data_IF_970012259692
#
_entry.id   IF_970012259692
#
_cell.length_a   1.000
_cell.length_b   1.000
_cell.length_c   1.000
_cell.angle_alpha   90.00
_cell.angle_beta   90.00
_cell.angle_gamma   90.00
#
_symmetry.space_group_name_H-M   'P 1'
#
loop_
_entity.id
_entity.type
_entity.pdbx_description
1 polymer ?
#
# COMPACT_ATOMS: atom_id res chain seq x y z
N UNK A 1 -23.64 -53.92 -72.22
CA UNK A 1 -24.55 -53.77 -71.46
C UNK A 1 -24.04 -52.64 -70.87
N UNK A 2 -23.05 -51.67 -71.20
CA UNK A 2 -22.52 -50.70 -70.76
C UNK A 2 -23.10 -49.64 -70.09
N UNK A 3 -23.13 -49.04 -68.97
CA UNK A 3 -23.18 -47.64 -68.43
C UNK A 3 -22.76 -47.10 -68.10
N UNK A 4 -22.99 -45.92 -68.88
CA UNK A 4 -22.19 -44.52 -68.83
C UNK A 4 -21.87 -44.22 -67.40
N UNK A 5 -20.17 -43.58 -67.54
CA UNK A 5 -19.55 -42.80 -66.63
C UNK A 5 -20.22 -40.85 -66.42
N UNK A 6 -19.86 -40.46 -65.59
CA UNK A 6 -20.43 -39.15 -65.15
C UNK A 6 -19.23 -38.07 -65.56
N UNK A 7 -19.62 -37.42 -66.46
CA UNK A 7 -18.64 -36.06 -66.71
C UNK A 7 -18.63 -35.13 -65.52
N UNK A 8 -17.05 -35.26 -65.25
CA UNK A 8 -16.78 -34.09 -64.11
C UNK A 8 -16.33 -33.18 -64.80
N UNK A 9 -17.18 -31.51 -64.41
CA UNK A 9 -17.08 -30.40 -64.76
C UNK A 9 -16.16 -29.86 -64.01
N UNK A 10 -14.81 -29.17 -64.29
CA UNK A 10 -13.78 -28.59 -64.09
C UNK A 10 -13.61 -27.13 -63.72
N UNK A 11 -14.62 -26.98 -62.51
CA UNK A 11 -14.45 -24.94 -63.21
C UNK A 11 -13.22 -24.44 -62.21
N UNK A 12 -12.56 -24.25 -63.26
CA UNK A 12 -11.32 -23.25 -62.95
C UNK A 12 -12.00 -21.88 -62.51
N UNK A 13 -11.78 -21.82 -61.09
CA UNK A 13 -11.98 -20.49 -60.43
C UNK A 13 -10.16 -19.65 -60.60
N UNK A 14 -10.12 -18.65 -61.74
CA UNK A 14 -9.46 -17.49 -62.00
C UNK A 14 -9.62 -16.78 -60.75
N UNK A 15 -8.65 -17.05 -59.73
CA UNK A 15 -7.76 -15.95 -58.45
C UNK A 15 -7.22 -15.01 -59.05
N UNK A 16 -7.62 -14.39 -59.49
CA UNK A 16 -6.90 -12.51 -59.96
C UNK A 16 -6.37 -12.13 -58.34
N UNK A 17 -5.04 -12.36 -57.84
CA UNK A 17 -4.68 -11.50 -56.98
C UNK A 17 -4.10 -10.13 -57.41
N UNK A 18 -4.64 -9.37 -57.06
CA UNK A 18 -3.91 -7.94 -57.09
C UNK A 18 -2.65 -8.15 -56.53
N UNK A 19 -2.12 -7.63 -57.43
CA UNK A 19 -0.17 -7.63 -57.21
C UNK A 19 -0.19 -6.29 -56.27
N UNK A 20 -0.34 -6.52 -54.80
CA UNK A 20 0.28 -5.66 -54.08
C UNK A 20 1.99 -5.54 -53.90
N UNK A 21 2.37 -4.24 -54.83
CA UNK A 21 3.49 -4.14 -55.08
C UNK A 21 3.98 -4.03 -53.06
N UNK A 22 4.84 -4.82 -52.59
CA UNK A 22 5.29 -4.60 -51.46
C UNK A 22 5.92 -3.38 -51.75
N UNK A 23 5.70 -2.42 -51.44
CA UNK A 23 6.68 -1.14 -50.96
C UNK A 23 7.79 -1.64 -50.03
N UNK A 24 8.41 -1.09 -50.20
CA UNK A 24 9.64 -1.87 -48.80
C UNK A 24 9.50 -1.22 -47.73
N UNK A 25 9.47 -2.34 -46.53
CA UNK A 25 9.15 -1.27 -45.18
C UNK A 25 10.30 0.13 -45.11
N UNK A 26 9.70 1.36 -44.82
CA UNK A 26 11.17 2.15 -44.17
C UNK A 26 11.85 1.62 -43.58
N UNK A 27 12.81 2.10 -43.63
CA UNK A 27 14.26 1.90 -43.43
C UNK A 27 13.70 1.94 -41.90
N UNK A 28 14.27 1.32 -41.21
CA UNK A 28 14.56 1.22 -39.43
C UNK A 28 15.18 2.65 -39.30
N UNK A 29 13.82 3.50 -38.47
CA UNK A 29 13.66 4.75 -38.02
C UNK A 29 14.91 4.43 -36.70
N UNK A 30 16.65 5.13 -37.44
CA UNK A 30 17.44 5.53 -36.45
C UNK A 30 16.86 5.94 -35.23
N UNK A 31 17.32 5.07 -34.23
CA UNK A 31 16.77 5.57 -32.30
C UNK A 31 17.70 6.67 -32.49
N UNK A 32 16.61 7.63 -31.84
CA UNK A 32 16.66 9.01 -31.49
C UNK A 32 18.66 9.05 -30.67
N UNK A 33 19.24 9.75 -30.97
CA UNK A 33 20.30 10.21 -30.49
C UNK A 33 20.30 10.43 -28.91
N UNK A 34 20.94 10.61 -28.06
CA UNK A 34 21.02 10.94 -26.58
C UNK A 34 21.01 12.07 -26.86
N UNK A 35 21.70 12.89 -27.57
CA UNK A 35 22.07 14.69 -27.54
C UNK A 35 20.17 14.78 -28.42
N UNK A 36 19.62 14.09 -28.95
CA UNK A 36 18.14 14.59 -29.71
C UNK A 36 17.40 14.38 -28.52
N UNK A 37 17.45 13.16 -27.58
CA UNK A 37 16.82 13.15 -26.71
C UNK A 37 16.75 13.98 -25.66
N UNK A 38 17.93 14.39 -25.27
CA UNK A 38 18.56 15.64 -24.16
C UNK A 38 17.63 16.62 -24.62
N UNK A 39 18.12 17.18 -26.24
CA UNK A 39 17.42 18.64 -26.41
C UNK A 39 16.24 18.18 -26.58
N UNK A 40 15.25 17.63 -27.00
CA UNK A 40 13.97 17.97 -27.73
C UNK A 40 12.88 17.55 -26.75
N UNK A 41 13.17 16.77 -25.22
CA UNK A 41 12.42 16.01 -24.50
C UNK A 41 13.22 16.17 -23.16
N UNK A 42 14.18 15.76 -22.58
CA UNK A 42 14.83 15.83 -21.74
C UNK A 42 15.15 17.32 -20.99
N UNK A 43 15.39 18.01 -21.64
CA UNK A 43 15.97 19.57 -21.42
C UNK A 43 14.50 20.68 -21.05
N UNK A 44 13.55 20.60 -22.36
CA UNK A 44 12.32 20.81 -21.89
C UNK A 44 11.34 20.81 -20.57
N UNK A 45 11.74 19.28 -20.24
CA UNK A 45 10.77 18.67 -19.11
C UNK A 45 11.65 19.29 -18.13
N UNK A 46 12.60 19.03 -17.54
CA UNK A 46 13.62 19.64 -16.90
C UNK A 46 13.50 21.20 -16.26
N UNK A 47 13.19 21.74 -17.31
CA UNK A 47 13.45 23.49 -17.14
C UNK A 47 12.25 23.35 -17.05
N UNK A 48 11.09 23.29 -17.08
CA UNK A 48 9.69 23.74 -16.48
C UNK A 48 9.13 25.47 -17.23
N UNK A 49 8.62 25.91 -16.65
CA UNK A 49 8.09 27.28 -17.21
C UNK A 49 9.17 28.32 -17.56
N UNK A 50 10.33 27.90 -16.32
CA UNK A 50 11.01 29.64 -16.38
C UNK A 50 11.94 28.66 -16.97
N UNK A 51 13.17 29.74 -17.81
CA UNK A 51 14.13 29.74 -18.37
C UNK A 51 15.14 29.61 -17.43
N UNK A 52 15.92 28.67 -17.83
CA UNK A 52 16.97 27.71 -16.91
C UNK A 52 18.65 28.26 -17.25
N UNK A 53 19.17 28.95 -17.33
CA UNK A 53 20.75 29.44 -17.34
C UNK A 53 21.81 28.68 -17.37
N UNK A 54 21.49 27.17 -16.40
CA UNK A 54 22.32 26.49 -16.55
C UNK A 54 22.47 25.96 -17.90
N UNK A 55 20.59 25.60 -18.11
CA UNK A 55 20.56 24.82 -19.25
C UNK A 55 20.69 25.08 -20.70
N UNK A 56 20.58 26.50 -21.00
CA UNK A 56 21.06 27.37 -21.75
C UNK A 56 22.31 26.49 -22.56
N UNK A 57 23.10 26.32 -21.80
CA UNK A 57 24.56 25.87 -22.55
C UNK A 57 23.98 24.65 -23.17
N UNK A 58 22.92 23.46 -23.04
CA UNK A 58 22.57 22.66 -24.05
C UNK A 58 22.25 22.98 -25.24
N UNK A 59 22.90 23.39 -26.11
CA UNK A 59 22.78 24.09 -27.63
C UNK A 59 23.90 23.79 -28.39
N UNK A 60 23.39 23.26 -29.57
CA UNK A 60 24.62 23.05 -30.62
C UNK A 60 25.22 24.00 -31.08
N UNK A 61 24.86 24.96 -30.75
CA UNK A 61 25.91 26.19 -31.25
C UNK A 61 26.98 26.34 -30.41
N UNK A 62 27.14 26.15 -29.34
CA UNK A 62 28.04 25.54 -27.39
C UNK A 62 28.82 24.41 -27.99
N UNK A 63 29.97 24.24 -27.73
CA UNK A 63 30.71 22.85 -27.85
C UNK A 63 30.23 22.12 -26.26
N UNK A 64 30.41 20.80 -26.86
CA UNK A 64 29.88 19.89 -26.13
C UNK A 64 30.02 19.68 -24.88
N UNK A 65 31.20 19.64 -24.81
CA UNK A 65 32.63 19.91 -23.31
C UNK A 65 32.09 20.82 -22.25
N UNK A 66 31.66 22.17 -22.58
CA UNK A 66 31.09 23.07 -22.99
C UNK A 66 29.62 23.29 -21.80
N UNK A 67 28.76 22.17 -22.02
CA UNK A 67 27.28 21.58 -21.48
C UNK A 67 27.42 21.04 -20.07
N UNK A 68 26.87 21.60 -18.92
CA UNK A 68 26.93 22.27 -18.04
C UNK A 68 26.10 20.79 -17.40
N UNK A 69 26.64 19.96 -16.61
CA UNK A 69 26.26 18.74 -15.63
C UNK A 69 26.31 17.50 -16.81
N UNK A 70 27.08 17.44 -17.90
CA UNK A 70 26.65 16.20 -18.47
C UNK A 70 28.20 15.48 -18.60
N UNK A 71 28.07 14.31 -18.41
CA UNK A 71 29.38 13.79 -18.83
C UNK A 71 29.05 12.81 -19.84
N UNK A 72 30.17 12.06 -20.68
CA UNK A 72 29.63 11.76 -21.56
C UNK A 72 30.62 10.48 -22.27
N UNK A 73 30.39 9.55 -23.27
CA UNK A 73 30.93 8.25 -23.48
C UNK A 73 30.93 8.19 -24.84
N UNK A 74 31.92 7.46 -25.41
CA UNK A 74 31.97 6.86 -26.66
C UNK A 74 31.23 5.08 -26.79
N UNK A 75 30.40 4.92 -28.00
CA UNK A 75 29.98 3.99 -27.62
C UNK A 75 30.75 2.75 -27.45
N UNK A 76 31.87 2.70 -28.04
CA UNK A 76 33.26 1.86 -27.15
C UNK A 76 33.41 1.61 -26.09
N UNK A 77 32.59 2.97 -24.95
CA UNK A 77 33.31 2.75 -24.00
C UNK A 77 34.07 3.99 -23.08
N UNK A 78 34.51 4.05 -24.14
CA UNK A 78 35.92 5.33 -23.90
C UNK A 78 35.21 6.63 -23.22
N UNK A 79 35.54 7.40 -22.06
CA UNK A 79 34.80 8.40 -21.63
C UNK A 79 35.86 9.83 -22.33
N UNK A 80 34.80 10.83 -22.80
CA UNK A 80 34.71 12.26 -23.50
C UNK A 80 35.49 12.43 -22.40
N UNK A 81 37.04 13.38 -22.38
CA UNK A 81 37.42 13.76 -21.47
C UNK A 81 37.13 15.83 -21.80
N UNK A 82 36.61 16.28 -21.04
CA UNK A 82 36.43 17.80 -21.09
C UNK A 82 36.89 18.58 -19.91
N UNK A 83 38.33 17.72 -19.47
CA UNK A 83 39.15 18.21 -18.36
C UNK A 83 40.19 19.80 -18.99
N UNK A 84 40.02 19.28 -19.89
CA UNK A 84 41.36 20.71 -20.12
C UNK A 84 40.76 21.38 -21.31
N UNK A 85 41.05 22.80 -20.92
CA UNK A 85 40.07 24.34 -21.49
C UNK A 85 40.93 23.79 -23.42
N UNK A 86 42.63 23.69 -22.63
CA UNK A 86 43.55 23.84 -24.16
C UNK A 86 43.08 22.34 -25.19
N UNK A 87 42.14 21.58 -24.74
CA UNK A 87 42.09 20.37 -25.45
C UNK A 87 40.82 20.45 -26.58
N UNK A 88 41.60 20.24 -28.08
CA UNK A 88 40.58 20.29 -28.92
C UNK A 88 39.02 20.02 -29.00
N UNK A 89 39.02 19.05 -28.40
CA UNK A 89 37.60 19.00 -27.89
C UNK A 89 36.50 19.87 -26.96
N UNK A 90 37.49 20.89 -26.33
CA UNK A 90 36.71 21.76 -25.48
C UNK A 90 35.78 23.20 -26.42
N UNK A 91 36.50 23.29 -27.98
CA UNK A 91 35.90 23.56 -28.78
C UNK A 91 35.34 23.41 -29.81
N UNK A 92 34.93 22.29 -29.80
CA UNK A 92 34.34 21.29 -31.21
C UNK A 92 33.36 21.05 -31.20
N UNK A 93 32.47 22.07 -32.15
CA UNK A 93 30.78 21.93 -32.01
C UNK A 93 30.44 20.55 -33.02
N UNK A 94 31.56 20.21 -33.60
CA UNK A 94 31.19 18.60 -34.19
C UNK A 94 30.60 17.20 -33.30
N UNK A 95 31.03 17.78 -32.28
CA UNK A 95 31.04 16.36 -31.39
C UNK A 95 29.52 16.18 -30.88
N UNK A 96 28.71 17.81 -31.29
CA UNK A 96 27.31 17.01 -30.96
C UNK A 96 26.37 16.55 -31.56
N UNK A 97 26.97 16.34 -32.70
CA UNK A 97 26.48 15.60 -34.04
C UNK A 97 27.13 14.16 -34.24
N UNK A 98 27.79 13.63 -33.19
CA UNK A 98 28.36 12.17 -33.23
C UNK A 98 27.28 11.38 -32.48
N UNK A 99 26.71 10.89 -33.28
CA UNK A 99 25.79 9.04 -33.06
C UNK A 99 26.47 8.66 -31.93
N UNK A 100 28.15 8.41 -32.12
CA UNK A 100 28.47 7.35 -30.99
C UNK A 100 28.52 8.18 -29.57
N UNK A 101 27.97 9.02 -29.78
CA UNK A 101 28.10 9.67 -28.28
C UNK A 101 27.03 9.37 -27.24
N UNK A 102 27.24 8.86 -26.02
CA UNK A 102 25.84 8.42 -24.79
C UNK A 102 26.07 9.31 -23.73
N UNK A 103 25.03 9.55 -23.33
CA UNK A 103 25.21 10.30 -22.54
C UNK A 103 25.37 8.76 -20.61
N UNK A 104 26.68 9.69 -20.57
CA UNK A 104 27.14 8.34 -18.58
C UNK A 104 26.60 9.43 -17.49
N UNK A 105 26.56 10.66 -17.92
CA UNK A 105 26.36 10.76 -16.17
C UNK A 105 25.34 12.67 -16.38
N UNK A 106 24.00 12.46 -15.89
CA UNK A 106 23.39 13.80 -16.09
C UNK A 106 23.01 14.51 -14.47
N UNK A 107 24.23 15.34 -14.03
CA UNK A 107 24.59 16.09 -12.61
C UNK A 107 24.08 17.51 -12.84
N UNK A 108 22.73 17.63 -12.10
CA UNK A 108 22.10 18.97 -11.77
C UNK A 108 21.79 19.35 -10.66
N UNK A 109 22.56 19.22 -9.48
CA UNK A 109 22.41 19.70 -8.24
C UNK A 109 21.96 20.78 -8.04
N UNK A 110 21.22 21.60 -7.03
CA UNK A 110 21.24 22.79 -6.80
C UNK A 110 20.73 24.08 -8.01
N UNK A 111 20.65 23.45 -9.24
CA UNK A 111 20.04 23.68 -10.59
C UNK A 111 18.96 24.61 -10.99
N UNK A 112 17.66 25.06 -9.97
CA UNK A 112 16.96 25.57 -9.81
C UNK A 112 15.96 24.95 -10.84
N UNK A 113 16.11 24.05 -11.25
CA UNK A 113 15.31 23.24 -12.16
C UNK A 113 13.57 22.87 -11.60
N UNK A 114 12.55 23.35 -12.62
CA UNK A 114 11.25 23.22 -11.62
C UNK A 114 10.26 22.76 -12.34
N UNK A 115 10.76 22.00 -13.38
CA UNK A 115 10.00 21.23 -14.11
C UNK A 115 9.80 19.28 -13.90
N UNK A 116 9.18 18.32 -14.69
CA UNK A 116 9.20 17.28 -14.31
C UNK A 116 10.40 16.27 -14.64
N UNK A 117 10.17 14.77 -14.20
CA UNK A 117 11.33 14.00 -14.63
C UNK A 117 10.56 13.20 -16.01
N UNK A 118 11.16 13.38 -16.79
CA UNK A 118 10.81 12.86 -18.34
C UNK A 118 10.99 11.30 -18.29
N UNK A 119 10.18 10.45 -19.09
CA UNK A 119 10.57 9.19 -19.40
C UNK A 119 11.84 8.97 -19.88
N UNK A 120 12.28 9.63 -20.76
CA UNK A 120 13.23 9.39 -21.51
C UNK A 120 14.76 8.70 -21.08
N UNK A 121 14.34 9.35 -19.71
CA UNK A 121 15.42 9.34 -19.18
C UNK A 121 16.10 7.87 -18.77
N UNK A 122 14.85 7.15 -18.72
CA UNK A 122 15.33 5.59 -18.73
C UNK A 122 15.33 4.75 -20.48
N UNK A 123 15.23 5.65 -21.43
CA UNK A 123 16.10 5.34 -22.86
C UNK A 123 17.20 5.60 -22.93
N UNK A 124 17.79 6.15 -21.90
CA UNK A 124 19.55 6.51 -22.05
C UNK A 124 20.03 5.44 -21.64
N UNK A 125 20.79 4.46 -22.33
CA UNK A 125 21.32 3.68 -22.57
C UNK A 125 22.89 2.87 -21.64
N UNK A 126 23.09 3.98 -21.52
CA UNK A 126 24.72 4.17 -20.81
C UNK A 126 24.64 5.27 -19.85
N UNK A 127 23.73 5.83 -19.11
CA UNK A 127 23.37 6.79 -18.01
C UNK A 127 23.43 5.82 -16.92
N UNK A 128 25.12 5.97 -16.34
CA UNK A 128 24.99 5.46 -14.86
C UNK A 128 24.99 6.36 -13.55
N UNK A 129 24.68 7.79 -13.38
CA UNK A 129 24.73 8.46 -12.74
C UNK A 129 23.45 9.50 -12.97
N UNK A 130 22.33 9.81 -12.27
CA UNK A 130 21.10 10.82 -12.31
C UNK A 130 21.24 11.79 -10.92
N UNK A 131 21.75 12.78 -11.36
CA UNK A 131 22.49 14.22 -9.90
C UNK A 131 21.13 14.85 -9.87
N UNK A 132 20.38 15.10 -9.09
CA UNK A 132 19.20 15.89 -9.71
C UNK A 132 18.47 16.70 -8.01
N UNK A 133 19.12 16.36 -7.37
CA UNK A 133 19.07 16.57 -6.23
C UNK A 133 18.89 18.14 -5.49
N UNK A 134 18.52 19.13 -4.75
CA UNK A 134 18.06 20.20 -4.21
C UNK A 134 17.63 20.71 -5.56
N UNK A 135 16.56 20.97 -5.90
CA UNK A 135 15.49 21.56 -7.05
C UNK A 135 14.14 21.38 -6.57
N UNK A 136 13.33 22.02 -7.26
CA UNK A 136 11.98 22.14 -7.28
C UNK A 136 11.33 21.47 -8.44
N UNK A 137 12.12 19.87 -8.61
CA UNK A 137 11.23 19.10 -9.51
C UNK A 137 9.83 18.36 -9.20
N UNK A 138 8.91 18.69 -10.15
CA UNK A 138 7.13 17.90 -9.50
C UNK A 138 7.23 17.24 -10.20
N UNK A 139 5.83 16.23 -10.09
CA UNK A 139 5.28 15.32 -10.39
C UNK A 139 5.89 13.77 -9.94
N UNK A 140 5.32 12.74 -10.87
CA UNK A 140 6.12 11.24 -10.64
C UNK A 140 7.16 11.03 -11.02
N UNK A 141 8.20 9.79 -9.44
CA UNK A 141 8.64 9.37 -10.48
C UNK A 141 8.46 8.06 -11.55
N UNK A 142 9.17 8.89 -13.03
CA UNK A 142 8.74 7.82 -14.29
C UNK A 142 9.10 6.06 -13.77
N UNK A 143 8.46 5.38 -13.96
CA UNK A 143 8.06 3.73 -14.55
C UNK A 143 9.64 3.72 -15.34
N UNK A 144 9.65 4.32 -16.39
CA UNK A 144 11.08 3.95 -17.18
C UNK A 144 12.21 3.87 -16.80
N UNK A 145 12.66 4.93 -15.99
CA UNK A 145 13.77 4.89 -15.19
C UNK A 145 14.41 3.20 -14.62
N UNK A 146 13.04 2.53 -14.08
CA UNK A 146 13.35 1.29 -13.90
C UNK A 146 13.87 0.18 -14.93
N UNK A 147 13.80 0.81 -16.56
CA UNK A 147 14.23 0.26 -17.49
C UNK A 147 15.56 0.49 -17.94
N UNK A 148 15.82 1.56 -17.26
CA UNK A 148 17.34 1.98 -17.84
C UNK A 148 18.41 0.44 -17.52
N UNK A 149 19.23 0.81 -18.57
CA UNK A 149 19.99 -0.59 -18.56
C UNK A 149 21.51 -0.35 -18.27
N UNK A 150 21.62 0.72 -17.21
CA UNK A 150 22.64 1.13 -17.02
C UNK A 150 22.97 2.08 -15.50
N UNK A 151 21.67 2.54 -15.27
CA UNK A 151 21.66 3.16 -14.27
C UNK A 151 21.90 2.65 -12.83
N UNK A 152 22.74 3.14 -12.39
CA UNK A 152 23.39 2.38 -10.68
C UNK A 152 23.37 3.59 -9.61
N UNK A 153 22.87 4.70 -10.14
CA UNK A 153 23.25 6.04 -9.07
C UNK A 153 22.24 6.96 -9.47
N UNK A 154 21.03 6.42 -8.64
CA UNK A 154 19.72 7.90 -8.49
C UNK A 154 20.06 8.91 -6.82
N UNK A 155 19.96 10.51 -7.16
CA UNK A 155 19.67 11.25 -6.63
C UNK A 155 18.97 12.20 -6.81
N UNK A 156 18.22 12.23 -6.33
CA UNK A 156 16.86 13.08 -6.28
C UNK A 156 15.69 13.96 -5.01
N UNK A 157 16.86 13.66 -3.96
CA UNK A 157 16.69 14.70 -2.84
C UNK A 157 16.13 15.82 -3.32
N UNK A 158 15.61 16.46 -1.88
CA UNK A 158 15.12 18.39 -1.71
C UNK A 158 14.21 18.42 -3.06
N UNK A 159 13.17 17.07 -3.54
CA UNK A 159 12.37 17.72 -4.73
C UNK A 159 11.12 18.18 -4.40
N UNK A 160 9.93 18.45 -5.21
CA UNK A 160 8.20 18.35 -5.33
C UNK A 160 8.00 16.92 -5.50
N UNK A 161 8.50 15.95 -5.59
CA UNK A 161 8.29 14.47 -6.36
C UNK A 161 7.11 14.27 -5.36
N UNK A 162 6.21 13.91 -6.33
CA UNK A 162 5.02 12.99 -4.86
C UNK A 162 4.88 11.83 -6.02
N UNK A 163 3.38 11.08 -5.33
CA UNK A 163 2.69 10.18 -5.81
C UNK A 163 3.80 8.42 -5.41
N UNK A 164 3.26 7.62 -5.89
CA UNK A 164 3.83 6.25 -5.30
C UNK A 164 5.09 6.04 -5.63
N UNK A 165 6.20 5.24 -5.27
CA UNK A 165 7.49 4.71 -6.11
C UNK A 165 7.19 3.48 -6.91
N UNK A 166 7.49 3.58 -8.46
CA UNK A 166 7.06 2.61 -8.94
C UNK A 166 8.14 1.22 -8.68
N UNK A 167 7.05 0.21 -8.99
CA UNK A 167 7.74 -0.92 -8.63
C UNK A 167 8.84 -1.44 -9.50
N UNK A 168 8.94 -0.70 -11.00
CA UNK A 168 9.95 -0.94 -11.71
C UNK A 168 11.63 -0.67 -11.14
N UNK A 169 11.19 0.26 -10.32
CA UNK A 169 12.86 0.72 -9.65
C UNK A 169 13.26 -0.13 -9.45
N UNK A 170 13.06 -1.41 -8.61
CA UNK A 170 13.51 -2.66 -8.41
C UNK A 170 14.19 -3.82 -10.10
N UNK A 171 13.87 -3.27 -10.88
CA UNK A 171 14.47 -3.98 -11.83
C UNK A 171 15.86 -3.73 -12.02
N UNK A 172 16.12 -2.41 -11.36
CA UNK A 172 17.69 -1.76 -11.21
C UNK A 172 18.52 -2.84 -10.11
N UNK A 173 17.80 -3.80 -9.61
CA UNK A 173 18.56 -4.31 -8.25
C UNK A 173 19.58 -4.41 -8.37
N UNK A 174 20.28 -5.24 -9.19
CA UNK A 174 21.62 -6.27 -9.27
C UNK A 174 22.85 -4.69 -9.89
N UNK A 175 22.51 -4.07 -10.32
CA UNK A 175 22.68 -2.55 -10.47
C UNK A 175 23.17 -1.34 -9.66
N UNK A 176 21.82 -1.20 -8.99
CA UNK A 176 21.57 0.12 -8.51
C UNK A 176 23.10 -0.18 -7.03
N UNK A 177 23.32 0.97 -6.94
CA UNK A 177 24.25 1.07 -5.84
C UNK A 177 23.44 2.46 -4.65
N UNK A 178 22.94 3.37 -5.36
CA UNK A 178 22.48 4.12 -4.76
C UNK A 178 20.91 4.87 -5.03
N UNK A 179 19.85 4.97 -4.20
CA UNK A 179 18.70 5.48 -4.24
C UNK A 179 18.43 6.27 -3.15
N UNK A 180 18.83 7.87 -3.75
CA UNK A 180 18.64 8.79 -2.60
C UNK A 180 17.04 9.50 -3.15
N UNK A 181 16.14 10.03 -2.63
CA UNK A 181 14.09 10.40 -2.41
C UNK A 181 13.94 10.93 -1.76
N UNK A 182 15.18 11.25 -0.47
CA UNK A 182 14.72 12.41 0.69
C UNK A 182 13.86 13.51 0.20
N UNK A 183 13.67 13.90 1.28
CA UNK A 183 13.04 16.14 1.29
C UNK A 183 11.74 15.63 0.03
N UNK A 184 11.12 14.92 0.05
CA UNK A 184 10.01 14.70 -1.23
C UNK A 184 8.78 14.65 -0.56
N UNK A 185 7.50 14.54 -1.25
CA UNK A 185 6.47 14.40 -1.24
C UNK A 185 5.84 12.74 -1.46
N UNK A 186 7.22 12.05 -1.56
CA UNK A 186 6.45 10.50 -1.98
C UNK A 186 5.69 9.89 -1.28
N UNK A 187 4.22 8.72 -1.54
CA UNK A 187 3.52 7.99 -0.53
C UNK A 187 3.33 6.58 -0.84
N UNK A 188 2.46 6.14 -0.22
CA UNK A 188 1.72 5.20 -0.47
C UNK A 188 3.29 3.95 0.45
N UNK A 189 3.00 2.91 0.47
CA UNK A 189 3.46 1.72 0.23
C UNK A 189 4.86 1.48 -0.15
N UNK A 190 6.02 0.83 0.00
CA UNK A 190 7.43 0.87 -0.63
C UNK A 190 6.53 -0.66 -1.56
N UNK A 191 7.29 -0.38 -2.58
CA UNK A 191 6.68 -1.51 -3.71
C UNK A 191 7.78 -3.04 -3.51
N UNK A 192 7.15 -3.39 -3.32
CA UNK A 192 8.24 -4.84 -3.07
C UNK A 192 8.72 -5.08 -4.51
N UNK A 193 10.14 -5.96 -4.73
CA UNK A 193 11.01 -6.35 -6.00
C UNK A 193 9.52 -7.79 -6.70
N UNK A 194 9.93 -7.37 -7.81
CA UNK A 194 9.43 -8.26 -8.61
C UNK A 194 9.75 -9.68 -8.16
N UNK A 195 10.85 -9.88 -8.53
CA UNK A 195 11.29 -11.29 -7.56
C UNK A 195 11.60 -11.45 -6.33
N UNK A 196 10.69 -12.38 -6.21
CA UNK A 196 10.60 -12.30 -4.74
C UNK A 196 11.88 -12.54 -3.68
N UNK A 197 12.98 -13.53 -4.20
CA UNK A 197 14.32 -13.34 -3.83
C UNK A 197 15.32 -12.66 -4.31
N UNK A 198 14.74 -11.23 -4.73
CA UNK A 198 15.85 -10.44 -5.01
C UNK A 198 16.79 -9.74 -3.78
N UNK A 199 17.75 -10.04 -4.32
CA UNK A 199 19.04 -9.85 -2.77
C UNK A 199 20.09 -8.35 -3.31
N UNK A 200 19.75 -7.99 -4.37
CA UNK A 200 20.28 -6.59 -5.10
C UNK A 200 21.79 -6.08 -4.50
N UNK A 201 22.38 -7.60 -4.55
CA UNK A 201 23.94 -7.52 -3.92
C UNK A 201 24.90 -6.08 -4.45
N UNK A 202 24.52 -5.15 -5.13
CA UNK A 202 25.08 -3.77 -5.29
C UNK A 202 24.60 -2.88 -4.62
N UNK A 203 23.15 -3.29 -3.98
CA UNK A 203 22.67 -1.86 -3.43
C UNK A 203 23.27 -1.44 -1.79
N UNK A 204 23.72 -0.10 -1.62
CA UNK A 204 24.72 0.24 -0.46
C UNK A 204 23.83 1.19 -0.16
N UNK A 205 23.09 1.74 -0.61
CA UNK A 205 22.71 3.26 -0.14
C UNK A 205 21.22 3.70 -0.22
N UNK A 206 20.11 3.34 0.76
CA UNK A 206 18.90 3.63 0.67
C UNK A 206 18.62 4.99 1.52
N UNK A 207 17.85 6.15 1.27
CA UNK A 207 17.95 7.13 1.79
C UNK A 207 16.44 7.28 1.08
N UNK A 208 15.09 7.63 1.80
CA UNK A 208 13.76 8.00 1.94
C UNK A 208 13.40 8.79 3.10
N UNK A 209 14.46 9.27 3.76
CA UNK A 209 14.02 9.96 4.89
C UNK A 209 12.93 11.54 4.88
N UNK A 210 12.38 12.25 5.22
CA UNK A 210 11.25 13.11 4.81
C UNK A 210 10.72 12.89 3.61
N UNK A 211 9.76 12.19 3.63
CA UNK A 211 8.70 11.70 2.64
C UNK A 211 7.39 11.52 3.49
N UNK A 212 6.72 11.03 2.63
CA UNK A 212 5.19 10.57 2.94
C UNK A 212 4.72 8.99 2.89
N UNK A 213 6.02 8.19 2.77
CA UNK A 213 5.73 6.55 2.91
C UNK A 213 5.15 6.14 3.91
N UNK A 214 4.46 5.26 3.70
CA UNK A 214 3.31 4.57 4.40
C UNK A 214 3.42 2.67 4.83
N UNK A 215 2.57 2.07 5.54
CA UNK A 215 2.87 1.17 5.47
C UNK A 215 3.25 0.32 6.37
N UNK A 216 3.53 -1.14 6.67
CA UNK A 216 4.61 -1.71 7.82
C UNK A 216 6.10 -1.51 7.24
N UNK A 217 7.09 -2.08 7.76
CA UNK A 217 8.53 -1.68 7.53
C UNK A 217 8.83 -2.76 6.58
N UNK A 218 9.10 -2.63 5.19
CA UNK A 218 9.30 -3.32 4.04
C UNK A 218 10.87 -4.50 3.84
N UNK A 219 9.78 -5.23 4.98
CA UNK A 219 10.58 -6.56 4.76
C UNK A 219 11.73 -6.80 4.32
N UNK A 220 11.05 -6.86 2.85
CA UNK A 220 12.35 -7.47 1.51
C UNK A 220 13.67 -6.70 1.51
N UNK A 221 13.92 -5.51 2.55
CA UNK A 221 15.61 -4.43 2.62
C UNK A 221 16.16 -5.22 3.59
N UNK A 222 15.32 -6.59 4.38
CA UNK A 222 16.47 -7.01 5.13
C UNK A 222 17.37 -7.85 4.39
N UNK A 223 17.32 -8.38 3.09
CA UNK A 223 17.67 -9.30 2.31
C UNK A 223 18.92 -8.94 1.45
N UNK A 224 19.06 -7.32 1.82
CA UNK A 224 20.09 -6.86 0.67
C UNK A 224 21.45 -6.34 1.70
N UNK A 225 22.47 -7.40 1.42
CA UNK A 225 23.15 -7.92 2.47
C UNK A 225 24.38 -6.47 2.59
N UNK A 226 24.53 -6.31 1.17
CA UNK A 226 25.49 -5.10 0.60
C UNK A 226 24.77 -3.69 1.55
N UNK A 227 23.44 -3.42 1.43
CA UNK A 227 23.34 -2.38 2.28
C UNK A 227 23.98 -1.85 3.44
N UNK A 228 24.65 -0.64 3.10
CA UNK A 228 25.30 0.59 4.53
C UNK A 228 24.71 1.24 5.05
N UNK A 229 23.90 1.86 4.19
CA UNK A 229 23.24 2.95 4.94
C UNK A 229 21.30 3.20 4.66
N UNK A 230 20.45 2.63 5.53
CA UNK A 230 19.07 2.60 5.70
C UNK A 230 18.84 4.40 6.08
N UNK A 231 17.86 5.31 5.55
CA UNK A 231 17.34 6.10 5.86
C UNK A 231 15.75 6.11 5.99
N UNK A 232 14.63 5.91 6.57
CA UNK A 232 13.62 6.00 6.55
C UNK A 232 12.74 6.86 7.34
N UNK A 233 13.75 7.62 8.32
CA UNK A 233 13.12 8.76 8.59
C UNK A 233 12.49 10.03 8.38
N UNK A 234 11.13 10.39 9.17
CA UNK A 234 10.25 11.33 9.27
C UNK A 234 9.55 10.75 8.21
N UNK A 235 8.59 9.77 8.00
CA UNK A 235 7.70 8.95 7.39
C UNK A 235 6.52 8.39 8.28
N UNK A 236 5.48 7.68 7.54
CA UNK A 236 4.13 7.22 7.95
C UNK A 236 4.43 5.57 8.34
N UNK A 237 5.36 5.02 8.01
CA UNK A 237 5.85 3.80 8.26
C UNK A 237 5.23 3.49 9.93
N UNK A 238 4.71 1.47 9.50
CA UNK A 238 4.10 1.41 10.98
C UNK A 238 4.51 -0.15 11.45
N UNK A 239 4.07 -0.63 12.23
CA UNK A 239 4.51 -2.33 12.53
C UNK A 239 5.24 -2.14 12.74
N UNK A 240 6.19 -3.81 13.21
CA UNK A 240 7.19 -4.13 14.08
C UNK A 240 8.62 -3.72 13.04
N UNK A 241 9.56 -3.43 13.66
CA UNK A 241 10.99 -3.60 12.91
C UNK A 241 11.23 -5.25 13.00
N UNK A 242 11.95 -5.63 11.88
CA UNK A 242 11.87 -7.11 11.71
C UNK A 242 13.17 -7.41 12.64
N UNK A 243 13.28 -8.71 12.64
CA UNK A 243 14.53 -8.91 13.21
C UNK A 243 15.91 -9.47 12.05
N UNK A 244 15.49 -9.15 11.26
CA UNK A 244 16.43 -9.57 9.81
C UNK A 244 16.97 -8.35 10.12
N UNK A 245 16.60 -7.23 10.19
CA UNK A 245 17.43 -6.03 10.14
C UNK A 245 18.75 -6.22 10.56
N UNK A 246 18.74 -6.57 12.15
CA UNK A 246 20.05 -6.91 13.25
C UNK A 246 20.65 -7.70 12.30
N UNK A 247 20.72 -8.31 11.14
CA UNK A 247 21.65 -9.27 10.29
C UNK A 247 22.34 -8.55 8.81
N UNK A 248 21.34 -6.97 8.99
CA UNK A 248 22.56 -6.31 7.84
C UNK A 248 23.87 -5.63 8.53
N UNK A 249 24.84 -5.49 7.89
CA UNK A 249 26.04 -4.40 7.77
C UNK A 249 25.64 -2.98 7.38
N UNK A 250 24.84 -2.72 8.52
CA UNK A 250 24.92 -1.32 8.35
C UNK A 250 25.79 -0.37 9.32
N UNK A 251 26.18 0.92 8.44
CA UNK A 251 27.14 1.81 9.03
C UNK A 251 26.39 2.84 9.76
N UNK A 252 24.89 3.01 9.02
CA UNK A 252 23.91 4.48 9.16
C UNK A 252 22.84 3.55 9.34
N UNK A 253 21.89 4.17 10.32
CA UNK A 253 20.20 3.67 10.23
C UNK A 253 19.64 5.08 10.76
N UNK A 254 18.73 5.31 10.08
CA UNK A 254 17.69 6.14 10.79
C UNK A 254 15.83 6.01 10.36
N UNK A 255 15.57 5.33 11.45
CA UNK A 255 14.17 5.05 11.68
C UNK A 255 13.20 6.38 12.35
N UNK A 256 13.63 7.09 13.00
CA UNK A 256 13.07 7.84 13.70
C UNK A 256 12.14 9.12 13.14
N UNK A 257 10.95 9.42 13.51
CA UNK A 257 9.52 10.13 13.53
C UNK A 257 8.95 9.02 12.41
N UNK A 258 8.68 8.10 12.93
CA UNK A 258 7.42 7.12 12.37
C UNK A 258 6.33 6.70 13.29
N UNK A 259 5.73 5.54 13.16
CA UNK A 259 5.02 5.11 13.94
C UNK A 259 5.45 3.56 14.11
N UNK A 260 6.49 3.44 14.22
CA UNK A 260 6.95 1.66 14.73
C UNK A 260 7.10 1.38 15.59
N UNK A 261 6.38 0.23 15.99
CA UNK A 261 5.89 -0.42 17.46
C UNK A 261 6.61 -1.36 17.65
N UNK A 262 6.30 -2.27 18.83
CA UNK A 262 6.84 -3.60 18.96
C UNK A 262 8.32 -3.89 19.93
N UNK A 263 8.73 -4.80 19.54
CA UNK A 263 10.33 -4.73 20.24
C UNK A 263 11.39 -5.19 19.33
N UNK A 264 12.16 -3.62 19.55
CA UNK A 264 13.29 -3.98 18.74
C UNK A 264 14.04 -5.21 18.87
N UNK A 265 14.32 -5.11 17.07
CA UNK A 265 15.41 -6.27 16.75
C UNK A 265 16.78 -6.03 17.88
N UNK A 266 17.65 -7.24 17.82
CA UNK A 266 18.89 -7.29 18.21
C UNK A 266 19.81 -6.55 16.79
N UNK A 267 20.35 -5.33 17.15
CA UNK A 267 21.29 -4.70 16.35
C UNK A 267 22.48 -4.66 16.50
N UNK A 268 23.41 -5.53 17.38
CA UNK A 268 24.69 -5.80 18.14
C UNK A 268 24.48 -4.51 19.37
N UNK A 269 25.56 -4.74 20.67
CA UNK A 269 25.49 -3.73 21.42
C UNK A 269 25.53 -2.90 21.12
N UNK A 270 25.07 -1.18 21.34
CA UNK A 270 25.64 -0.07 21.39
C UNK A 270 26.35 0.38 19.72
N UNK A 271 25.29 -0.22 18.66
CA UNK A 271 25.93 0.23 17.31
C UNK A 271 25.30 1.61 16.66
N UNK A 272 24.12 1.88 17.24
CA UNK A 272 23.12 2.88 17.44
C UNK A 272 22.69 3.08 18.47
N UNK A 273 22.46 4.17 18.59
CA UNK A 273 21.64 4.76 20.04
C UNK A 273 20.18 5.22 19.80
N UNK A 274 19.65 5.71 21.11
CA UNK A 274 18.43 5.92 20.68
C UNK A 274 17.63 6.99 19.80
N UNK A 275 18.38 7.99 19.50
CA UNK A 275 18.12 8.58 18.75
C UNK A 275 17.81 8.34 17.26
N UNK A 276 18.22 6.70 17.02
CA UNK A 276 17.72 6.62 15.04
C UNK A 276 16.15 6.45 15.61
N UNK A 277 15.77 5.82 16.85
CA UNK A 277 14.56 5.16 16.84
C UNK A 277 13.45 6.59 17.51
N UNK A 278 13.92 7.64 17.52
CA UNK A 278 13.70 9.07 18.36
C UNK A 278 12.00 9.32 17.26
N UNK A 279 10.57 9.73 18.45
CA UNK A 279 9.59 10.64 17.80
C UNK A 279 8.88 9.21 16.98
N UNK A 280 9.00 7.54 17.74
CA UNK A 280 8.34 6.76 17.16
C UNK A 280 6.76 6.20 18.13
N UNK A 281 6.45 5.41 17.90
CA UNK A 281 4.87 5.22 18.95
C UNK A 281 5.67 4.32 19.98
N UNK A 282 4.88 5.10 21.39
CA UNK A 282 5.38 5.05 22.31
C UNK A 282 5.35 3.19 23.00
N UNK A 283 4.87 2.80 22.21
CA UNK A 283 5.03 1.02 22.45
C UNK A 283 6.47 0.51 21.74
N UNK A 284 7.39 1.43 21.08
CA UNK A 284 8.41 0.55 20.60
C UNK A 284 9.56 0.78 21.95
N UNK A 285 10.01 -0.58 22.40
CA UNK A 285 10.75 -0.70 23.43
C UNK A 285 11.93 -1.90 23.28
N UNK A 286 12.82 -1.67 23.87
CA UNK A 286 14.15 -2.94 23.59
C UNK A 286 15.25 -2.34 23.42
N UNK A 287 16.23 -2.39 23.69
CA UNK A 287 17.95 -1.95 23.77
C UNK A 287 17.83 -1.18 22.13
N UNK A 288 18.62 -0.23 22.15
CA UNK A 288 19.23 1.11 23.34
C UNK A 288 17.99 1.68 23.59
N UNK A 289 16.34 1.45 23.51
CA UNK A 289 15.45 2.31 24.22
C UNK A 289 15.08 1.82 25.18
N UNK A 290 13.95 2.27 26.15
CA UNK A 290 13.93 1.96 27.74
C UNK A 290 13.46 0.18 27.12
N UNK A 291 13.64 -0.84 28.15
CA UNK A 291 13.05 -2.44 28.42
C UNK A 291 11.70 -2.07 28.11
N UNK A 292 10.83 -3.07 27.21
CA UNK A 292 9.69 -3.41 26.97
C UNK A 292 9.89 -3.55 28.66
N UNK A 293 7.99 -3.10 29.16
CA UNK A 293 7.19 -3.72 29.93
C UNK A 293 6.93 -4.89 29.77
N UNK A 294 7.26 -5.32 30.38
CA UNK A 294 6.85 -7.09 30.04
C UNK A 294 5.29 -6.87 30.77
N UNK A 295 4.15 -7.14 29.97
CA UNK A 295 2.83 -7.21 29.65
C UNK A 295 2.87 -8.13 31.39
N UNK A 296 3.62 -7.48 33.16
CA UNK A 296 2.78 -7.93 34.03
C UNK A 296 1.48 -8.18 34.01
N UNK A 297 1.34 -9.49 32.99
CA UNK A 297 -0.24 -9.66 33.35
C UNK A 297 -0.21 -10.45 34.60
N UNK A 298 -1.02 -9.60 35.69
CA UNK A 298 -1.20 -10.36 36.92
C UNK A 298 -1.30 -12.01 36.72
N UNK A 299 -0.40 -12.77 37.19
CA UNK A 299 -0.38 -13.97 36.82
C UNK A 299 -1.51 -14.78 36.98
N UNK A 300 -1.55 -15.73 35.77
CA UNK A 300 -2.88 -16.11 36.26
C UNK A 300 -3.29 -16.86 37.79
N UNK A 301 -2.71 -17.32 38.48
CA UNK A 301 -2.65 -17.13 40.28
C UNK A 301 -3.08 -16.04 40.68
N UNK A 302 -2.80 -14.74 40.19
CA UNK A 302 -2.88 -13.17 41.13
C UNK A 302 -4.19 -13.22 40.63
N UNK A 303 -4.89 -12.69 39.05
CA UNK A 303 -6.27 -12.76 38.11
C UNK A 303 -7.20 -14.17 39.65
N UNK A 304 -6.59 -15.08 39.70
CA UNK A 304 -7.53 -16.28 40.18
C UNK A 304 -8.01 -15.58 41.81
N UNK A 305 -6.14 -15.16 42.22
CA UNK A 305 -6.85 -14.65 43.97
C UNK A 305 -7.67 -13.36 44.02
N UNK A 306 -7.19 -12.48 42.76
CA UNK A 306 -8.71 -11.22 42.80
C UNK A 306 -10.05 -12.01 42.74
N UNK A 307 -9.92 -12.40 41.48
CA UNK A 307 -11.88 -13.23 41.61
C UNK A 307 -12.31 -13.72 42.46
N UNK A 308 -11.28 -14.60 43.64
CA UNK A 308 -11.77 -15.48 44.69
C UNK A 308 -12.16 -14.36 45.39
N UNK A 309 -10.60 -13.69 45.58
CA UNK A 309 -11.13 -12.70 46.80
C UNK A 309 -12.49 -11.73 46.67
N UNK A 310 -12.85 -11.33 45.58
CA UNK A 310 -14.47 -10.86 45.12
C UNK A 310 -15.37 -11.44 45.23
N UNK A 311 -15.28 -12.79 45.06
CA UNK A 311 -16.27 -13.74 45.24
C UNK A 311 -16.35 -14.09 46.45
N UNK A 312 -15.53 -13.95 46.99
CA UNK A 312 -15.61 -14.20 48.73
C UNK A 312 -16.12 -13.04 49.82
N UNK A 313 -15.81 -11.96 48.48
CA UNK A 313 -16.30 -10.89 49.62
C UNK A 313 -18.05 -10.46 48.98
N UNK A 314 -18.40 -10.66 48.40
CA UNK A 314 -19.65 -10.66 48.00
C UNK A 314 -20.60 -11.67 48.53
N UNK A 315 -20.09 -12.98 48.59
CA UNK A 315 -20.62 -14.47 49.39
C UNK A 315 -20.64 -13.63 51.01
N UNK A 316 -19.87 -12.54 51.33
CA UNK A 316 -20.04 -12.53 52.78
C UNK A 316 -20.71 -11.03 52.95
N UNK A 317 -21.00 -10.17 52.40
CA UNK A 317 -21.52 -9.37 52.21
C UNK A 317 -23.18 -9.96 52.11
N UNK A 318 -23.44 -10.62 50.60
CA UNK A 318 -24.61 -10.96 50.48
C UNK A 318 -25.32 -11.88 52.38
N UNK A 319 -24.39 -12.83 52.83
CA UNK A 319 -24.69 -13.90 53.92
C UNK A 319 -25.24 -12.59 55.17
N UNK A 320 -24.15 -11.39 55.19
CA UNK A 320 -24.68 -10.26 56.26
C UNK A 320 -25.91 -9.12 56.16
N UNK A 321 -26.49 -9.20 54.73
CA UNK A 321 -27.43 -8.56 54.18
C UNK A 321 -28.58 -9.53 54.53
N UNK A 322 -28.80 -11.32 54.28
CA UNK A 322 -29.63 -11.93 54.16
C UNK A 322 -29.67 -11.93 56.12
N UNK A 323 -28.69 -11.92 56.97
CA UNK A 323 -28.71 -12.39 58.01
C UNK A 323 -29.51 -10.62 58.95
N UNK A 324 -29.23 -10.08 58.31
CA UNK A 324 -29.49 -7.67 58.81
C UNK A 324 -31.44 -8.40 58.29
N UNK A 325 -31.79 -8.59 56.91
CA UNK A 325 -32.70 -9.03 56.17
C UNK A 325 -33.62 -9.93 57.28
N UNK A 326 -33.47 -11.09 57.88
CA UNK A 326 -33.76 -12.07 58.15
C UNK A 326 -34.26 -11.52 59.75
N UNK A 327 -33.01 -11.04 60.61
CA UNK A 327 -33.25 -9.98 61.78
C UNK A 327 -34.00 -8.83 61.93
N UNK A 328 -34.19 -8.00 60.75
CA UNK A 328 -35.59 -7.26 60.58
C UNK A 328 -36.96 -7.71 60.70
N UNK A 329 -36.79 -8.83 59.65
CA UNK A 329 -38.40 -9.75 59.32
C UNK A 329 -38.52 -10.75 60.36
N UNK A 330 -37.52 -10.65 61.66
CA UNK A 330 -38.28 -11.36 62.74
C UNK A 330 -38.80 -10.02 64.04
N UNK A 331 -38.72 -8.70 63.83
CA UNK A 331 -38.89 -7.98 64.24
C UNK A 331 -40.25 -7.15 63.85
N UNK A 332 -41.09 -7.39 62.76
CA UNK A 332 -42.00 -6.90 62.74
C UNK A 332 -42.91 -8.30 61.58
N UNK A 333 -43.03 -9.18 62.73
CA UNK A 333 -44.47 -9.95 62.35
C UNK A 333 -45.64 -9.64 63.37
N UNK A 334 -45.83 -8.76 62.98
CA UNK A 334 -46.81 -8.09 63.42
C UNK A 334 -47.56 -7.02 62.49
N UNK A 335 -48.67 -7.32 61.79
CA UNK A 335 -49.49 -6.05 61.32
C UNK A 335 -49.39 -6.28 59.89
N UNK A 336 -50.06 -6.66 59.42
CA UNK A 336 -50.93 -6.41 58.06
C UNK A 336 -50.99 -6.84 56.25
N UNK A 337 -51.40 -8.13 56.02
CA UNK A 337 -51.99 -8.38 54.80
C UNK A 337 -52.14 -7.26 53.70
N UNK A 338 -51.94 -7.76 52.61
CA UNK A 338 -52.79 -7.45 51.45
C UNK A 338 -51.74 -6.57 50.14
N UNK A 339 -52.05 -7.52 48.87
CA UNK A 339 -51.69 -6.92 47.48
C UNK A 339 -50.73 -5.98 47.23
N UNK A 340 -50.09 -6.79 45.75
CA UNK A 340 -50.57 -6.57 44.45
C UNK A 340 -49.22 -7.44 43.57
N UNK A 341 -49.78 -8.04 42.95
CA UNK A 341 -48.66 -8.46 41.74
C UNK A 341 -48.34 -7.56 41.18
N UNK A 342 -47.14 -7.57 40.14
CA UNK A 342 -47.08 -7.72 38.60
C UNK A 342 -45.54 -8.04 38.60
N UNK A 343 -44.58 -8.55 37.75
CA UNK A 343 -44.81 -8.85 36.38
C UNK A 343 -43.96 -9.74 36.42
N UNK A 344 -43.48 -11.40 36.55
CA UNK A 344 -42.89 -11.93 36.13
C UNK A 344 -42.54 -12.07 34.38
N UNK A 345 -41.84 -11.68 33.88
CA UNK A 345 -41.67 -11.86 32.21
C UNK A 345 -40.95 -13.20 31.64
N UNK A 346 -41.36 -14.20 31.73
CA UNK A 346 -41.30 -15.82 31.21
C UNK A 346 -39.52 -15.72 30.26
N UNK A 347 -38.97 -16.63 31.06
CA UNK A 347 -37.97 -17.26 30.30
C UNK A 347 -38.75 -18.42 29.70
N UNK A 348 -39.45 -18.61 28.69
CA UNK A 348 -39.96 -20.23 28.40
C UNK A 348 -39.58 -20.60 27.41
N UNK A 349 -38.54 -21.41 27.18
CA UNK A 349 -37.56 -22.33 26.46
C UNK A 349 -38.32 -23.14 25.46
N UNK A 350 -38.54 -22.79 24.46
CA UNK A 350 -38.95 -23.73 23.19
C UNK A 350 -37.75 -24.14 22.29
N UNK A 351 -37.58 -25.79 22.57
CA UNK A 351 -36.62 -26.52 22.13
C UNK A 351 -37.41 -26.64 20.76
N UNK A 352 -36.50 -25.99 19.83
CA UNK A 352 -36.97 -26.10 18.12
C UNK A 352 -35.56 -25.23 17.35
N UNK A 353 -35.05 -26.77 16.82
CA UNK A 353 -34.04 -26.46 15.91
C UNK A 353 -33.03 -25.16 15.39
N UNK A 354 -33.57 -24.06 15.76
CA UNK A 354 -33.17 -22.34 14.74
C UNK A 354 -31.63 -21.85 15.73
N UNK A 355 -31.47 -21.29 14.24
CA UNK A 355 -30.32 -20.22 15.81
C UNK A 355 -30.82 -19.30 16.21
N UNK A 356 -30.07 -18.16 17.15
CA UNK A 356 -30.47 -17.12 17.75
C UNK A 356 -30.19 -16.08 17.23
N UNK A 357 -31.28 -15.14 16.99
CA UNK A 357 -31.61 -14.14 16.52
C UNK A 357 -31.36 -12.87 17.73
N UNK A 358 -30.75 -11.82 17.16
CA UNK A 358 -30.62 -11.09 18.35
C UNK A 358 -30.47 -9.14 17.48
N UNK A 359 -31.68 -9.02 17.63
CA UNK A 359 -32.61 -7.03 17.45
C UNK A 359 -32.26 -6.25 17.97
N UNK A 360 -31.78 -5.31 17.12
CA UNK A 360 -31.31 -4.08 17.43
C UNK A 360 -32.39 -2.95 17.19
N UNK A 361 -32.70 -1.85 17.94
CA UNK A 361 -33.48 -0.37 17.57
C UNK A 361 -33.28 -0.39 16.05
N UNK A 362 -34.78 -0.41 15.41
CA UNK A 362 -34.79 -0.68 14.05
C UNK A 362 -35.14 -1.99 12.90
N UNK A 363 -34.75 -2.93 13.71
CA UNK A 363 -35.03 -4.20 13.51
C UNK A 363 -35.88 -5.56 13.89
N UNK A 364 -37.11 -4.41 15.01
CA UNK A 364 -38.18 -5.09 15.43
C UNK A 364 -39.34 -5.71 14.48
N UNK A 365 -38.90 -5.30 13.31
CA UNK A 365 -39.40 -6.36 11.85
C UNK A 365 -39.11 -7.35 11.30
N UNK A 366 -37.75 -7.61 11.90
CA UNK A 366 -37.31 -8.50 11.02
C UNK A 366 -37.22 -9.85 11.97
N UNK A 367 -37.89 -11.29 11.19
CA UNK A 367 -37.45 -12.26 12.03
C UNK A 367 -36.83 -13.27 11.27
N UNK A 368 -36.69 -14.32 12.16
CA UNK A 368 -35.55 -15.30 11.62
C UNK A 368 -36.18 -16.01 10.78
N UNK A 369 -36.97 -16.26 10.49
CA UNK A 369 -37.33 -16.80 9.12
C UNK A 369 -37.08 -16.50 7.85
N UNK A 370 -37.47 -14.89 8.03
CA UNK A 370 -37.06 -13.92 6.69
C UNK A 370 -35.87 -13.78 6.62
N UNK A 371 -35.12 -13.73 7.64
CA UNK A 371 -33.41 -13.55 7.17
C UNK A 371 -32.80 -14.91 6.87
N UNK A 372 -33.36 -15.69 7.28
CA UNK A 372 -32.75 -17.54 6.28
C UNK A 372 -33.43 -17.75 4.95
N UNK A 373 -34.62 -16.72 4.59
CA UNK A 373 -35.21 -17.38 3.54
C UNK A 373 -34.93 -16.36 2.75
N UNK A 374 -33.97 -15.35 3.27
CA UNK A 374 -33.78 -13.67 2.00
C UNK A 374 -32.80 -14.43 0.86
N UNK A 375 -33.44 -14.26 -0.38
CA UNK A 375 -32.39 -14.55 -1.53
C UNK A 375 -31.80 -13.74 -1.70
N UNK A 376 -30.36 -13.94 -1.51
CA UNK A 376 -29.28 -13.05 -1.53
C UNK A 376 -28.24 -13.14 -2.75
N UNK A 377 -27.69 -11.95 -3.24
CA UNK A 377 -26.66 -12.01 -4.03
C UNK A 377 -25.51 -11.75 -3.94
N UNK A 378 -24.50 -12.57 -3.46
CA UNK A 378 -23.16 -11.74 -3.47
C UNK A 378 -22.41 -10.57 -4.25
N UNK A 379 -22.55 -9.62 -3.24
CA UNK A 379 -21.80 -8.33 -3.42
C UNK A 379 -20.34 -8.03 -3.64
N UNK A 380 -19.91 -8.59 -2.34
CA UNK A 380 -18.59 -8.04 -2.02
C UNK A 380 -18.02 -9.58 -1.14
N UNK A 381 -16.25 -10.23 -2.02
CA UNK A 381 -16.21 -10.61 -0.82
C UNK A 381 -14.76 -10.13 -0.22
N UNK A 382 -14.12 -9.72 0.88
CA UNK A 382 -13.76 -9.49 1.53
C UNK A 382 -12.54 -10.31 2.58
N UNK A 383 -11.28 -10.05 3.11
CA UNK A 383 -10.87 -11.20 4.46
C UNK A 383 -11.53 -10.97 5.29
N UNK A 384 -12.55 -10.52 5.79
CA UNK A 384 -13.50 -10.14 7.26
C UNK A 384 -14.47 -10.89 7.12
N UNK A 385 -14.62 -11.38 5.37
CA UNK A 385 -16.53 -12.23 5.37
C UNK A 385 -16.61 -11.50 3.75
N UNK A 386 -18.04 -12.69 3.62
CA UNK A 386 -18.65 -12.03 2.27
C UNK A 386 -19.66 -11.26 3.05
N UNK A 387 -20.35 -10.39 1.96
CA UNK A 387 -21.49 -9.25 1.84
C UNK A 387 -22.35 -9.79 0.54
N UNK A 388 -23.68 -10.16 1.27
CA UNK A 388 -24.74 -10.70 0.92
C UNK A 388 -25.63 -9.34 0.39
N UNK A 389 -26.53 -9.18 -1.03
CA UNK A 389 -27.55 -7.86 -0.82
C UNK A 389 -28.66 -9.46 -1.01
N UNK A 390 -29.42 -8.48 0.30
CA UNK A 390 -30.86 -10.04 0.19
C UNK A 390 -32.03 -9.33 0.16
N UNK A 391 -33.32 -9.98 -0.60
CA UNK A 391 -34.52 -9.20 -0.74
C UNK A 391 -35.20 -10.28 0.31
N UNK A 392 -35.48 -9.47 0.97
CA UNK A 392 -37.00 -9.92 2.19
C UNK A 392 -38.73 -10.20 1.30
N UNK A 393 -39.37 -10.94 2.18
CA UNK A 393 -40.39 -11.50 1.43
C UNK A 393 -41.55 -10.30 1.10
N UNK A 394 -41.50 -9.12 2.12
CA UNK A 394 -41.65 -7.99 2.12
C UNK A 394 -41.35 -7.29 0.86
N UNK A 395 -40.69 -7.27 0.45
CA UNK A 395 -39.60 -6.73 -0.73
C UNK A 395 -39.29 -6.00 -0.46
N UNK A 396 -38.51 -5.91 0.82
CA UNK A 396 -37.23 -4.48 1.58
C UNK A 396 -36.38 -5.56 1.49
N UNK A 397 -35.17 -4.92 1.12
CA UNK A 397 -33.59 -4.88 0.76
C UNK A 397 -32.55 -4.86 1.77
N UNK A 398 -32.11 -5.87 2.33
CA UNK A 398 -31.45 -5.65 3.31
C UNK A 398 -29.82 -6.33 2.83
N UNK A 399 -28.92 -6.11 3.58
CA UNK A 399 -27.48 -6.19 3.92
C UNK A 399 -26.74 -6.89 4.76
N UNK A 400 -26.37 -8.27 4.15
CA UNK A 400 -26.30 -9.38 5.12
C UNK A 400 -24.68 -9.46 5.29
N UNK A 401 -23.56 -9.31 6.30
CA UNK A 401 -22.29 -10.09 6.29
C UNK A 401 -22.08 -10.99 7.07
N UNK A 402 -21.71 -12.13 6.32
CA UNK A 402 -21.11 -13.19 6.70
C UNK A 402 -20.03 -13.09 7.52
N UNK A 403 -19.84 -13.66 8.52
CA UNK A 403 -18.04 -13.30 9.27
C UNK A 403 -17.74 -14.43 9.04
N UNK A 404 -16.33 -14.00 8.73
CA UNK A 404 -15.38 -15.55 8.59
C UNK A 404 -14.95 -16.28 9.73
N UNK A 405 -15.23 -17.73 9.63
CA UNK A 405 -14.81 -18.53 10.63
C UNK A 405 -13.41 -18.30 11.21
N UNK A 406 -13.39 -18.23 12.72
CA UNK A 406 -12.14 -17.28 13.16
C UNK A 406 -11.98 -16.16 13.62
N UNK A 407 -13.10 -15.37 13.17
CA UNK A 407 -13.36 -13.74 13.59
C UNK A 407 -13.58 -13.30 14.81
N UNK A 408 -14.49 -15.09 15.41
CA UNK A 408 -14.23 -14.51 17.12
C UNK A 408 -13.90 -16.02 17.85
N UNK A 409 -13.03 -15.89 18.32
CA UNK A 409 -12.62 -17.01 19.25
C UNK A 409 -13.41 -18.25 19.62
N UNK A 410 -14.31 -17.24 20.40
CA UNK A 410 -15.41 -18.26 21.71
C UNK A 410 -16.46 -17.58 21.38
N UNK A 411 -17.61 -18.21 21.21
CA UNK A 411 -19.04 -17.74 21.21
C UNK A 411 -19.33 -16.68 22.22
N UNK A 412 -18.77 -16.78 23.27
CA UNK A 412 -19.63 -15.65 24.54
C UNK A 412 -18.52 -14.49 23.92
N UNK A 413 -17.18 -14.25 23.87
CA UNK A 413 -16.34 -12.99 23.79
C UNK A 413 -17.23 -11.87 22.62
N UNK A 414 -17.41 -12.54 21.72
CA UNK A 414 -18.18 -11.28 20.87
C UNK A 414 -19.60 -10.94 21.11
N UNK A 415 -20.29 -11.67 21.50
CA UNK A 415 -21.91 -10.90 21.91
C UNK A 415 -21.75 -9.49 22.87
N UNK A 416 -20.85 -9.03 24.04
CA UNK A 416 -20.72 -8.12 24.60
C UNK A 416 -20.51 -6.81 23.40
N UNK A 417 -19.51 -7.33 22.79
CA UNK A 417 -19.32 -6.19 21.74
C UNK A 417 -19.96 -6.15 20.48
N UNK A 418 -20.22 -6.99 19.84
CA UNK A 418 -22.47 -6.90 18.98
C UNK A 418 -22.92 -6.20 19.62
N UNK A 419 -23.22 -6.12 20.88
CA UNK A 419 -24.52 -5.39 21.85
C UNK A 419 -23.75 -4.07 21.95
N UNK A 420 -22.43 -3.79 22.05
CA UNK A 420 -22.42 -2.57 21.80
C UNK A 420 -22.13 -2.07 20.61
N UNK A 421 -22.03 -1.97 19.55
CA UNK A 421 -22.22 -1.86 18.51
C UNK A 421 -23.56 -2.03 17.75
N UNK A 422 -24.84 -2.95 18.05
CA UNK A 422 -26.09 -2.68 17.84
C UNK A 422 -26.50 -1.62 18.65
N UNK A 423 -25.82 -0.54 19.32
CA UNK A 423 -26.64 0.59 20.26
C UNK A 423 -25.99 1.62 19.60
N UNK A 424 -24.53 1.61 18.78
CA UNK A 424 -24.40 2.75 17.98
C UNK A 424 -25.42 3.44 17.28
N UNK A 425 -25.52 4.69 16.88
CA UNK A 425 -26.12 5.21 15.80
C UNK A 425 -25.13 7.09 15.82
N UNK A 426 -25.24 6.83 14.88
CA UNK A 426 -24.95 8.46 13.97
C UNK A 426 -25.23 8.15 12.58
N UNK A 427 -25.51 9.41 12.12
CA UNK A 427 -25.95 10.24 10.96
C UNK A 427 -25.01 9.60 9.72
N UNK A 428 -23.67 9.23 9.96
CA UNK A 428 -23.31 9.10 9.08
C UNK A 428 -22.04 7.22 9.01
N UNK A 429 -23.13 6.62 9.77
CA UNK A 429 -22.82 4.97 10.02
C UNK A 429 -24.27 4.35 9.88
N UNK A 430 -24.06 3.33 9.41
CA UNK A 430 -24.89 2.51 8.63
C UNK A 430 -25.62 1.37 10.06
N UNK A 431 -26.67 1.74 10.62
CA UNK A 431 -27.10 1.33 12.15
C UNK A 431 -27.04 -0.43 11.49
N UNK A 432 -26.50 -1.20 13.04
CA UNK A 432 -26.89 -2.75 12.69
C UNK A 432 -28.18 -3.26 13.48
N UNK A 433 -28.98 -3.76 12.61
CA UNK A 433 -30.35 -3.98 12.60
C UNK A 433 -30.58 -5.55 13.53
N UNK A 434 -29.76 -6.31 13.24
CA UNK A 434 -29.85 -7.72 13.76
C UNK A 434 -28.57 -7.86 13.81
N UNK A 435 -28.21 -9.33 14.82
CA UNK A 435 -27.21 -10.27 14.49
C UNK A 435 -28.12 -12.15 14.34
N UNK A 436 -27.28 -12.78 13.89
CA UNK A 436 -27.91 -13.66 13.73
C UNK A 436 -26.63 -14.90 13.83
N UNK A 437 -26.55 -15.43 15.11
CA UNK A 437 -25.99 -16.70 15.63
C UNK A 437 -26.80 -18.12 15.14
N UNK A 438 -26.00 -18.81 14.10
CA UNK A 438 -26.10 -20.42 13.74
C UNK A 438 -25.60 -21.63 15.05
N UNK A 439 -26.26 -23.06 14.63
CA UNK A 439 -25.82 -23.51 15.30
C UNK A 439 -24.55 -24.07 14.63
N UNK A 440 -24.06 -24.21 14.18
CA UNK A 440 -22.80 -24.17 13.56
C UNK A 440 -21.60 -23.32 13.46
N UNK A 441 -21.97 -22.51 13.97
CA UNK A 441 -20.89 -21.11 14.34
C UNK A 441 -21.48 -20.01 13.52
N UNK A 442 -22.28 -20.36 12.12
CA UNK A 442 -22.38 -18.92 11.32
C UNK A 442 -22.75 -17.89 12.07
N UNK A 443 -22.00 -16.29 11.94
CA UNK A 443 -22.37 -15.26 12.36
C UNK A 443 -22.80 -14.16 11.07
N UNK A 444 -23.61 -13.57 11.35
CA UNK A 444 -24.55 -12.67 10.01
C UNK A 444 -24.67 -11.71 10.71
N UNK A 445 -24.22 -10.51 10.41
CA UNK A 445 -24.40 -9.31 10.46
C UNK A 445 -25.62 -8.13 9.86
N UNK A 446 -26.62 -7.85 10.16
CA UNK A 446 -27.53 -7.38 9.30
C UNK A 446 -27.84 -5.98 9.68
N UNK A 447 -27.80 -5.56 8.18
CA UNK A 447 -27.79 -3.71 7.54
C UNK A 447 -28.94 -3.42 7.14
N UNK A 448 -29.13 -2.20 6.83
CA UNK A 448 -29.82 -1.88 5.92
C UNK A 448 -28.96 -1.86 4.47
N UNK A 449 -29.58 -2.16 3.64
CA UNK A 449 -29.19 -2.07 1.69
C UNK A 449 -29.01 -0.78 1.57
N UNK A 450 -27.88 -0.08 1.67
CA UNK A 450 -27.52 1.33 0.70
C UNK A 450 -27.77 1.03 -0.95
N UNK A 451 -28.63 1.69 -1.50
CA UNK A 451 -28.32 1.40 -3.01
C UNK A 451 -27.10 2.00 -3.82
N UNK A 452 -26.25 2.86 -3.10
CA UNK A 452 -25.36 3.52 -3.70
C UNK A 452 -24.12 2.83 -3.63
N UNK A 453 -23.51 2.97 -4.70
CA UNK A 453 -22.29 2.38 -5.08
C UNK A 453 -21.14 2.61 -3.81
N UNK A 454 -20.21 1.34 -3.56
CA UNK A 454 -19.13 1.08 -2.51
C UNK A 454 -18.20 2.41 -3.12
N UNK A 455 -17.31 3.39 -1.67
CA UNK A 455 -16.89 4.12 -2.07
C UNK A 455 -15.41 3.81 -3.14
N UNK A 456 -15.38 2.28 -3.02
CA UNK A 456 -14.49 1.57 -3.91
C UNK A 456 -14.83 1.73 -5.53
N UNK A 457 -16.30 1.35 -5.72
CA UNK A 457 -16.79 1.48 -7.20
C UNK A 457 -17.39 3.07 -7.30
N UNK A 458 -17.40 3.63 -6.53
CA UNK A 458 -17.44 5.70 -6.68
C UNK A 458 -15.84 5.84 -7.51
N UNK A 459 -15.01 5.98 -6.81
CA UNK A 459 -13.26 5.88 -7.35
C UNK A 459 -12.94 4.85 -8.90
N UNK A 460 -13.45 4.32 -8.46
CA UNK A 460 -12.82 3.30 -9.69
C UNK A 460 -13.43 3.20 -10.78
N UNK A 461 -15.24 3.02 -10.71
CA UNK A 461 -16.49 3.49 -11.77
C UNK A 461 -16.52 4.61 -12.69
N UNK A 462 -15.84 5.62 -12.31
CA UNK A 462 -15.49 6.39 -13.00
C UNK A 462 -14.16 6.37 -14.17
N UNK A 463 -13.72 5.66 -13.88
CA UNK A 463 -12.34 5.35 -14.82
C UNK A 463 -12.80 4.44 -16.04
N UNK A 464 -13.55 3.76 -15.70
CA UNK A 464 -14.36 3.01 -17.23
C UNK A 464 -15.16 3.77 -17.92
N UNK A 465 -15.90 4.80 -17.56
CA UNK A 465 -16.79 5.69 -18.24
C UNK A 465 -15.92 6.39 -19.45
N UNK A 466 -14.37 7.04 -19.04
CA UNK A 466 -14.05 8.12 -19.48
C UNK A 466 -13.13 7.35 -20.57
N UNK A 467 -12.96 5.87 -20.45
CA UNK A 467 -12.54 5.03 -21.22
C UNK A 467 -13.72 4.59 -22.32
N UNK A 468 -14.92 4.80 -22.46
CA UNK A 468 -15.57 4.38 -22.86
C UNK A 468 -16.18 5.92 -24.40
N UNK A 469 -15.82 7.28 -23.30
CA UNK A 469 -16.36 8.19 -23.97
C UNK A 469 -15.31 8.87 -24.62
N UNK A 470 -13.99 8.26 -25.07
CA UNK A 470 -12.71 8.63 -25.64
C UNK A 470 -12.83 8.07 -26.65
N UNK A 471 -13.59 6.61 -27.37
CA UNK A 471 -13.51 6.35 -28.32
C UNK A 471 -14.52 6.22 -29.60
N UNK A 472 -15.75 7.18 -28.92
CA UNK A 472 -16.86 7.56 -29.73
C UNK A 472 -16.67 8.92 -30.20
N UNK A 473 -16.24 9.18 -31.21
CA UNK A 473 -15.82 10.57 -31.69
C UNK A 473 -14.41 10.56 -32.85
#
# INVERSE_FOLDING_TARGET
>A
MALPTPLSLSITFLVIFPTFTLSSPPPPSSSPSDIDLLLTKIKPSLQGKTENLLLSSWNTSVPLCQWRGLKWVFSNATPLLCTDLSSPQWTNLSLSKDPSLQLLSLQLPSAGLSGTLPRELGELSSLQSLYLSVNSLSGTVPLELGYSSSLSNIDLGDNLLNGSLPTSIWNLCDRLVSLRLHGNSLSGSLPEPALPNSTCNSFQFLDLGHNKFSGDFPEFITRFRSLRLLDLANNLFSGSIPEGLGGLNLEKLNLSYNNFSGVLPNLGESKFGAEVFEGNNPGLCGSPLRSCRGSSGVSSGAIAGIIIGILTGIVVLASLLIGYVQGRKRKNREDDEELEEEGEEDENGGCGGEGKLILFQGGEHLTLEEVLNATGQVTEKTSYGTIYKAKLADGGTIALRLLREGSCKDGSSCLPVIRQLGRVRHENLIPLRAFYQGKRGEKLLIYDYLPNRTLHDLLHGMLSCFILFCFAN
#
